data_IF_726120364116
#
_entry.id   IF_726120364116
#
_cell.length_a   1.000
_cell.length_b   1.000
_cell.length_c   1.000
_cell.angle_alpha   90.00
_cell.angle_beta   90.00
_cell.angle_gamma   90.00
#
_symmetry.space_group_name_H-M   'P 1'
#
loop_
_entity.id
_entity.type
_entity.pdbx_description
1 polymer ?
#
# COMPACT_ATOMS: atom_id res chain seq x y z
N UNK A 1 -39.13 -10.31 -11.14
CA UNK A 1 -37.53 -9.05 -10.87
C UNK A 1 -39.01 -7.79 -10.32
N UNK A 2 -38.40 -7.10 -9.87
CA UNK A 2 -38.84 -5.86 -9.29
C UNK A 2 -38.33 -5.00 -10.83
N UNK A 3 -39.35 -4.00 -10.78
CA UNK A 3 -39.10 -3.08 -10.93
C UNK A 3 -37.63 -2.00 -11.27
N UNK A 4 -37.51 -1.75 -9.69
CA UNK A 4 -36.03 -1.35 -9.77
C UNK A 4 -35.19 -2.19 -10.07
N UNK A 5 -35.06 -3.40 -9.98
CA UNK A 5 -33.96 -4.21 -10.16
C UNK A 5 -33.66 -4.17 -11.99
N UNK A 6 -34.61 -4.56 -12.43
CA UNK A 6 -34.59 -3.77 -14.03
C UNK A 6 -33.92 -2.92 -14.34
N UNK A 7 -34.51 -1.28 -13.90
CA UNK A 7 -34.03 -0.33 -13.96
C UNK A 7 -32.30 -0.21 -13.53
N UNK A 8 -32.15 -0.69 -12.52
CA UNK A 8 -30.93 -0.33 -12.43
C UNK A 8 -29.95 -1.43 -13.71
N UNK A 9 -30.47 -2.76 -13.76
CA UNK A 9 -29.74 -3.94 -14.78
C UNK A 9 -29.21 -2.63 -16.18
N UNK A 10 -30.62 -1.76 -16.78
CA UNK A 10 -30.64 -1.22 -17.81
C UNK A 10 -29.25 0.23 -17.40
N UNK A 11 -29.48 0.58 -16.46
CA UNK A 11 -28.44 1.65 -16.22
C UNK A 11 -26.76 1.17 -15.85
N UNK A 12 -26.82 -0.30 -15.64
CA UNK A 12 -25.33 -0.45 -15.69
C UNK A 12 -25.18 -1.10 -17.07
N UNK A 13 -25.70 -1.34 -17.55
CA UNK A 13 -25.99 -1.73 -19.37
C UNK A 13 -25.86 -0.56 -19.86
N UNK A 14 -26.40 0.27 -19.40
CA UNK A 14 -25.60 1.56 -20.45
C UNK A 14 -24.45 2.26 -19.90
N UNK A 15 -24.10 2.46 -18.12
CA UNK A 15 -22.56 2.49 -17.94
C UNK A 15 -21.71 1.36 -18.95
N UNK A 16 -22.02 0.14 -18.77
CA UNK A 16 -21.09 -0.91 -19.67
C UNK A 16 -20.85 -0.34 -21.09
N UNK A 17 -21.97 -0.11 -21.64
CA UNK A 17 -22.05 0.33 -23.16
C UNK A 17 -21.05 1.60 -23.30
N UNK A 18 -21.66 2.67 -22.24
CA UNK A 18 -20.25 3.90 -22.55
C UNK A 18 -19.04 4.00 -22.71
N UNK A 19 -18.29 2.49 -22.21
CA UNK A 19 -17.00 2.02 -22.23
C UNK A 19 -16.54 2.28 -22.99
N UNK A 20 -16.09 3.00 -23.76
CA UNK A 20 -15.54 2.71 -25.32
C UNK A 20 -13.85 3.39 -25.20
N UNK A 21 -13.12 2.72 -26.05
CA UNK A 21 -11.96 2.82 -26.49
C UNK A 21 -11.77 4.78 -25.89
N UNK A 22 -10.30 5.12 -25.23
CA UNK A 22 -10.51 6.45 -24.87
C UNK A 22 -11.29 6.83 -23.74
N UNK A 23 -12.47 5.75 -22.97
CA UNK A 23 -13.38 6.58 -22.40
C UNK A 23 -12.84 7.42 -20.94
N UNK A 24 -11.31 6.58 -20.40
CA UNK A 24 -10.62 7.35 -19.34
C UNK A 24 -10.13 9.01 -19.68
N UNK A 25 -9.48 9.19 -20.93
CA UNK A 25 -9.17 10.07 -21.31
C UNK A 25 -10.49 11.38 -21.95
N UNK A 26 -11.24 11.23 -22.48
CA UNK A 26 -12.57 11.78 -22.26
C UNK A 26 -13.41 12.14 -21.17
N UNK A 27 -13.43 11.35 -20.53
CA UNK A 27 -13.92 11.87 -18.91
C UNK A 27 -12.41 12.50 -17.98
N UNK A 28 -11.23 12.39 -17.78
CA UNK A 28 -10.59 12.76 -17.22
C UNK A 28 -10.12 13.77 -18.05
N UNK A 29 -9.42 14.03 -18.79
CA UNK A 29 -9.06 15.61 -19.65
C UNK A 29 -9.87 16.06 -20.15
N UNK A 30 -10.94 15.87 -21.82
CA UNK A 30 -11.58 16.53 -22.13
C UNK A 30 -12.99 16.94 -21.43
N UNK A 31 -13.24 16.16 -20.13
CA UNK A 31 -14.97 16.68 -19.23
C UNK A 31 -14.68 17.41 -18.09
N UNK A 32 -13.53 16.63 -17.44
CA UNK A 32 -13.35 16.95 -16.15
C UNK A 32 -11.74 18.09 -15.89
N UNK A 33 -11.24 18.31 -17.06
CA UNK A 33 -10.29 18.93 -16.73
C UNK A 33 -8.81 19.06 -16.26
N UNK A 34 -8.81 17.76 -15.46
CA UNK A 34 -7.97 17.05 -15.21
C UNK A 34 -6.52 16.87 -15.43
N UNK A 35 -5.30 17.65 -15.06
CA UNK A 35 -4.44 17.57 -15.54
C UNK A 35 -3.71 16.15 -15.73
N UNK A 36 -3.56 15.76 -14.07
CA UNK A 36 -2.90 14.79 -13.93
C UNK A 36 -3.58 14.04 -12.54
N UNK A 37 -3.49 12.55 -12.68
CA UNK A 37 -4.23 11.84 -11.90
C UNK A 37 -3.21 10.69 -11.11
N UNK A 38 -3.06 10.67 -9.83
CA UNK A 38 -2.58 9.68 -9.35
C UNK A 38 -2.95 8.38 -8.84
N UNK A 39 -2.18 7.47 -9.30
CA UNK A 39 -2.79 6.32 -9.05
C UNK A 39 -2.13 5.27 -8.65
N UNK A 40 -2.80 5.08 -7.31
CA UNK A 40 -2.29 4.00 -6.44
C UNK A 40 -2.51 2.46 -6.49
N UNK A 41 -1.07 2.27 -6.84
CA UNK A 41 -0.85 0.95 -6.56
C UNK A 41 0.32 -0.02 -6.49
N UNK A 42 0.35 -1.29 -6.29
CA UNK A 42 1.79 -1.94 -6.13
C UNK A 42 2.80 -1.75 -7.04
N UNK A 43 2.21 -1.43 -8.03
CA UNK A 43 2.72 -1.31 -9.64
C UNK A 43 2.99 -0.32 -10.21
N UNK A 44 3.97 0.06 -10.98
CA UNK A 44 4.03 1.40 -11.80
C UNK A 44 3.94 1.74 -13.44
N UNK A 45 3.43 0.29 -14.14
CA UNK A 45 2.92 0.29 -14.99
C UNK A 45 1.32 0.46 -15.16
N UNK A 46 1.51 1.71 -15.21
CA UNK A 46 0.28 2.92 -15.65
C UNK A 46 0.04 3.50 -16.66
N UNK A 47 -1.02 3.69 -17.37
CA UNK A 47 -1.47 4.67 -18.64
C UNK A 47 -0.59 5.86 -18.22
N UNK A 48 0.85 6.21 -18.88
CA UNK A 48 1.22 7.52 -18.53
C UNK A 48 0.92 8.86 -18.80
N UNK A 49 -0.30 8.18 -20.09
CA UNK A 49 -0.85 9.69 -20.71
C UNK A 49 -1.73 10.59 -20.09
N UNK A 50 -2.25 9.58 -18.73
CA UNK A 50 -3.58 9.60 -17.91
C UNK A 50 -3.11 9.72 -16.53
N UNK A 51 -2.18 8.71 -15.86
CA UNK A 51 -1.67 8.61 -14.66
C UNK A 51 -0.25 8.73 -14.32
N UNK A 52 0.01 9.11 -12.98
CA UNK A 52 1.30 9.29 -12.52
C UNK A 52 1.32 8.17 -10.77
N UNK A 53 2.26 7.16 -10.80
CA UNK A 53 1.98 6.11 -9.92
C UNK A 53 2.74 6.46 -8.62
N UNK A 54 2.01 5.98 -7.73
CA UNK A 54 2.20 6.24 -6.24
C UNK A 54 2.20 4.96 -6.03
N UNK A 55 3.14 4.32 -5.15
CA UNK A 55 3.67 3.30 -5.05
C UNK A 55 3.20 3.19 -3.40
N UNK A 56 2.54 1.69 -3.04
CA UNK A 56 2.68 0.53 -1.75
C UNK A 56 3.72 0.03 -1.35
N UNK A 57 4.27 0.40 0.18
CA UNK A 57 5.57 0.08 0.56
C UNK A 57 4.99 -0.64 2.20
N UNK A 58 3.40 -0.54 2.28
CA UNK A 58 3.20 -1.60 3.49
C UNK A 58 3.36 -3.09 3.94
N UNK A 59 3.49 -3.69 2.71
CA UNK A 59 3.85 -5.35 2.67
C UNK A 59 5.11 -5.54 3.55
N UNK A 60 5.96 -4.19 3.12
CA UNK A 60 7.01 -4.42 4.06
C UNK A 60 7.43 -4.24 5.37
N UNK A 61 6.42 -3.64 5.99
CA UNK A 61 5.95 -3.72 7.47
C UNK A 61 4.73 -4.33 7.70
N UNK A 62 4.46 -5.41 6.86
CA UNK A 62 2.97 -5.92 7.22
C UNK A 62 3.19 -7.64 7.23
N UNK A 63 4.42 -7.94 6.78
CA UNK A 63 5.40 -9.22 6.86
C UNK A 63 5.03 -10.04 8.33
N UNK A 64 4.37 -11.23 8.04
CA UNK A 64 4.07 -12.17 9.47
C UNK A 64 4.15 -13.26 9.32
N UNK A 65 4.57 -13.44 8.16
CA UNK A 65 4.96 -14.58 7.53
C UNK A 65 6.09 -15.34 6.64
N UNK A 66 7.03 -16.42 6.53
CA UNK A 66 7.94 -16.36 5.66
C UNK A 66 7.18 -16.59 4.34
N UNK A 67 5.98 -16.64 3.92
CA UNK A 67 5.15 -16.16 2.94
C UNK A 67 5.51 -15.07 2.32
N UNK A 68 5.12 -14.12 3.00
CA UNK A 68 5.39 -12.40 2.83
C UNK A 68 6.69 -12.14 2.97
N UNK A 69 7.63 -12.68 3.24
CA UNK A 69 9.27 -12.82 3.11
C UNK A 69 9.63 -13.16 1.87
N UNK A 70 9.15 -14.43 1.30
CA UNK A 70 9.29 -15.30 0.09
C UNK A 70 8.50 -14.03 -1.15
N UNK A 71 7.95 -13.72 -0.57
CA UNK A 71 7.13 -12.79 -1.90
C UNK A 71 8.28 -11.24 -2.10
N UNK A 72 8.40 -10.82 -0.92
CA UNK A 72 9.13 -9.32 -0.77
C UNK A 72 10.99 -9.99 -1.25
N UNK A 73 11.00 -10.87 -0.79
CA UNK A 73 12.71 -11.58 -2.28
C UNK A 73 12.42 -11.80 -3.65
N UNK A 74 11.26 -12.54 -3.77
CA UNK A 74 10.77 -12.29 -5.27
C UNK A 74 10.49 -11.26 -6.22
N UNK A 75 9.85 -10.24 -5.52
CA UNK A 75 9.50 -8.74 -6.18
C UNK A 75 10.82 -7.94 -5.75
N UNK A 76 12.12 -8.00 -4.76
CA UNK A 76 13.14 -7.53 -4.56
C UNK A 76 14.58 -7.51 -5.40
N UNK A 77 13.94 -9.53 -5.73
CA UNK A 77 15.48 -9.98 -6.04
C UNK A 77 16.27 -9.96 -5.17
N UNK A 78 16.44 -10.15 -4.03
CA UNK A 78 17.31 -9.60 -2.54
C UNK A 78 16.43 -10.99 -1.25
N UNK A 79 17.49 -11.37 -1.14
CA UNK A 79 17.21 -12.46 0.05
C UNK A 79 17.35 -11.77 1.18
N UNK A 80 16.15 -11.84 1.84
CA UNK A 80 16.14 -11.57 3.24
C UNK A 80 15.80 -12.22 4.89
N UNK A 81 16.77 -12.26 5.49
CA UNK A 81 17.58 -12.93 6.60
C UNK A 81 17.74 -12.13 7.39
N UNK A 82 17.91 -11.33 7.88
CA UNK A 82 17.68 -10.33 8.95
C UNK A 82 16.64 -8.87 8.83
N UNK A 83 16.69 -8.14 10.15
CA UNK A 83 15.61 -7.11 9.51
C UNK A 83 16.67 -6.05 8.84
N UNK A 84 18.11 -6.25 8.96
CA UNK A 84 18.68 -5.30 8.37
C UNK A 84 18.37 -5.40 6.03
N UNK A 85 18.19 -6.69 6.01
CA UNK A 85 17.89 -7.18 4.56
C UNK A 85 16.70 -6.95 3.95
N UNK A 86 15.52 -7.33 5.23
CA UNK A 86 14.06 -6.18 5.05
C UNK A 86 14.48 -4.84 4.94
N UNK A 87 14.90 -3.97 5.45
CA UNK A 87 15.13 -2.91 5.38
C UNK A 87 15.77 -2.15 3.87
N UNK A 88 16.83 -3.03 3.55
CA UNK A 88 17.38 -2.65 2.53
C UNK A 88 16.90 -3.26 1.43
N UNK A 89 15.91 -4.49 1.32
CA UNK A 89 14.77 -4.86 0.23
C UNK A 89 13.99 -3.67 0.30
N UNK A 90 13.54 -2.97 1.47
CA UNK A 90 12.79 -2.00 0.91
C UNK A 90 13.31 -0.84 0.33
N UNK A 91 14.35 -0.36 0.51
CA UNK A 91 14.97 1.07 -0.27
C UNK A 91 15.12 0.28 -1.46
N UNK A 92 15.69 -0.73 -1.73
CA UNK A 92 15.51 -0.65 -3.19
C UNK A 92 14.56 -1.27 -3.90
N UNK A 93 13.64 -1.52 -2.75
CA UNK A 93 12.07 -1.18 -4.14
C UNK A 93 11.47 -0.18 -4.33
N UNK A 94 12.01 0.77 -3.31
CA UNK A 94 11.46 2.28 -3.80
C UNK A 94 11.99 2.51 -4.48
N UNK A 95 13.63 2.40 -4.59
CA UNK A 95 14.44 3.39 -5.47
C UNK A 95 14.40 2.69 -7.11
N UNK A 96 13.76 1.47 -7.13
CA UNK A 96 13.37 1.06 -8.38
C UNK A 96 11.76 2.08 -8.90
N UNK A 97 11.02 1.85 -8.04
CA UNK A 97 9.80 2.26 -7.96
C UNK A 97 10.11 3.88 -8.60
N UNK A 98 10.84 4.58 -8.27
CA UNK A 98 11.24 6.11 -8.28
C UNK A 98 11.75 5.75 -9.59
N UNK A 99 12.82 5.45 -9.92
CA UNK A 99 13.22 5.34 -11.37
C UNK A 99 12.14 4.61 -12.51
N UNK A 100 11.33 3.71 -11.98
CA UNK A 100 10.31 3.57 -13.14
C UNK A 100 8.94 4.99 -13.27
N UNK A 101 9.49 5.97 -11.89
CA UNK A 101 8.52 7.41 -12.65
C UNK A 101 7.49 6.88 -11.24
N UNK A 102 7.31 6.44 -10.14
CA UNK A 102 6.40 6.99 -9.10
C UNK A 102 7.27 7.49 -9.05
N UNK A 103 6.38 8.83 -8.22
CA UNK A 103 6.05 10.33 -7.61
C UNK A 103 5.43 10.24 -5.91
N UNK A 104 5.25 9.28 -5.00
CA UNK A 104 5.05 9.26 -3.91
C UNK A 104 5.26 7.43 -3.69
N UNK A 105 4.45 7.82 -2.32
CA UNK A 105 4.18 6.44 -1.95
C UNK A 105 2.77 6.54 -1.18
N UNK A 106 1.55 5.68 -1.17
CA UNK A 106 0.74 5.34 -0.54
C UNK A 106 0.88 4.76 0.63
N UNK A 107 0.10 5.22 1.86
CA UNK A 107 0.11 4.00 3.13
C UNK A 107 -1.67 3.43 2.82
N UNK A 108 -1.99 2.29 3.00
CA UNK A 108 -3.39 1.81 3.44
C UNK A 108 -3.11 1.74 4.46
N UNK A 109 -2.52 1.57 5.39
CA UNK A 109 -2.83 0.46 6.82
C UNK A 109 -3.92 0.53 7.96
N UNK A 110 -4.30 1.75 7.57
CA UNK A 110 -5.60 1.87 7.89
C UNK A 110 -6.94 1.13 7.96
N UNK A 111 -6.61 0.86 7.31
CA UNK A 111 -7.75 -0.36 6.90
C UNK A 111 -7.67 -2.00 7.55
N UNK A 112 -6.36 -2.36 8.67
CA UNK A 112 -5.89 -3.34 9.18
C UNK A 112 -6.15 -3.10 10.79
N UNK A 113 -5.22 -1.59 10.50
CA UNK A 113 -4.62 -1.88 12.10
C UNK A 113 -4.98 0.13 12.41
N UNK A 114 -4.51 0.40 13.46
CA UNK A 114 -4.48 2.16 14.06
C UNK A 114 -3.37 2.71 13.56
N UNK A 115 -3.23 3.62 12.76
CA UNK A 115 -2.49 4.52 12.57
C UNK A 115 -1.35 5.22 13.69
N UNK A 116 -1.92 4.95 14.64
CA UNK A 116 -0.77 5.32 16.31
C UNK A 116 0.85 3.84 16.02
N UNK A 117 1.58 4.07 15.60
CA UNK A 117 2.90 3.87 15.16
C UNK A 117 4.09 4.47 16.62
N UNK A 118 4.04 3.85 17.17
CA UNK A 118 5.06 3.87 18.53
C UNK A 118 6.59 3.99 18.16
N UNK A 119 7.58 4.56 18.69
CA UNK A 119 8.78 4.20 18.15
C UNK A 119 9.61 3.10 19.34
N UNK A 120 9.93 2.34 18.10
CA UNK A 120 10.31 0.54 18.61
C UNK A 120 11.66 1.12 18.15
N UNK A 121 12.73 0.50 19.04
CA UNK A 121 13.98 -0.33 19.14
C UNK A 121 14.38 -0.93 17.97
N UNK A 122 15.59 -1.10 17.74
CA UNK A 122 15.50 -2.18 16.28
C UNK A 122 15.99 -3.21 17.09
N UNK A 123 16.34 -3.82 18.70
CA UNK A 123 16.43 -5.45 19.05
C UNK A 123 15.13 -5.87 19.35
N UNK A 124 14.31 -4.80 19.66
CA UNK A 124 12.63 -5.19 20.13
C UNK A 124 11.96 -5.55 18.51
N UNK A 125 12.34 -4.58 17.00
CA UNK A 125 11.62 -5.29 15.91
C UNK A 125 12.18 -6.57 15.51
N UNK A 126 13.61 -6.83 15.53
CA UNK A 126 14.46 -8.06 15.51
C UNK A 126 14.17 -9.03 16.04
N UNK A 127 13.93 -8.95 17.27
CA UNK A 127 13.60 -10.14 18.37
C UNK A 127 11.83 -10.52 17.48
N UNK A 128 10.80 -9.79 16.89
CA UNK A 128 9.62 -10.40 16.62
C UNK A 128 10.11 -10.55 14.97
N UNK A 129 11.36 -10.40 13.91
CA UNK A 129 11.69 -10.37 12.86
C UNK A 129 11.97 -11.75 12.77
N UNK A 130 12.98 -12.23 13.88
CA UNK A 130 13.44 -13.50 13.93
C UNK A 130 12.29 -14.70 14.02
N UNK A 131 11.25 -13.76 14.87
CA UNK A 131 10.46 -15.45 14.68
C UNK A 131 9.80 -15.53 13.61
N UNK A 132 9.74 -14.87 12.75
CA UNK A 132 9.11 -15.17 11.26
C UNK A 132 10.13 -16.31 10.72
N UNK A 133 11.63 -16.79 11.49
CA UNK A 133 11.98 -17.78 11.37
C UNK A 133 12.10 -19.26 11.73
N UNK A 134 11.37 -18.89 12.90
CA UNK A 134 12.01 -19.86 14.11
C UNK A 134 10.54 -21.11 14.11
N UNK A 135 9.51 -21.22 13.10
CA UNK A 135 9.11 -22.30 13.48
C UNK A 135 8.05 -22.84 11.94
N UNK A 136 7.98 -23.78 11.45
CA UNK A 136 7.10 -24.35 10.21
C UNK A 136 5.50 -24.10 10.54
N UNK A 137 4.89 -22.91 10.22
CA UNK A 137 3.72 -22.92 9.79
C UNK A 137 3.15 -21.54 10.48
N UNK A 138 3.26 -21.14 11.95
CA UNK A 138 2.92 -19.96 12.58
C UNK A 138 4.18 -18.94 12.73
N UNK A 139 3.94 -17.50 12.24
CA UNK A 139 4.34 -16.76 12.45
C UNK A 139 4.06 -15.94 13.60
N UNK A 140 4.32 -14.57 14.14
CA UNK A 140 3.73 -14.18 14.87
C UNK A 140 2.59 -13.45 14.12
N UNK A 141 1.28 -13.41 15.61
CA UNK A 141 0.21 -12.98 15.50
C UNK A 141 0.40 -11.83 15.04
N UNK A 142 -0.90 -10.34 14.53
CA UNK A 142 -0.84 -9.39 13.70
C UNK A 142 -0.71 -8.44 14.88
N UNK A 143 -1.23 -9.10 16.12
CA UNK A 143 -0.50 -8.26 17.12
C UNK A 143 0.66 -7.93 17.20
N UNK A 144 1.40 -9.48 18.08
CA UNK A 144 2.51 -9.23 18.22
C UNK A 144 3.42 -8.84 17.42
N UNK A 145 3.33 -8.50 15.89
CA UNK A 145 4.11 -8.25 14.81
C UNK A 145 4.34 -6.42 14.98
N UNK A 146 3.32 -6.31 16.03
CA UNK A 146 3.67 -4.63 16.05
C UNK A 146 4.56 -4.20 16.21
N UNK A 147 5.84 -4.43 17.02
CA UNK A 147 7.15 -3.77 16.87
C UNK A 147 7.71 -3.76 15.85
N UNK A 148 7.50 -4.89 15.09
CA UNK A 148 7.99 -4.94 13.72
C UNK A 148 7.57 -4.07 12.11
N UNK A 149 5.82 -4.15 12.54
CA UNK A 149 5.01 -3.06 11.29
C UNK A 149 5.70 -1.88 12.03
N UNK A 150 5.52 -1.59 13.37
CA UNK A 150 5.84 0.64 14.40
C UNK A 150 7.43 0.60 13.29
N UNK A 151 8.61 -0.42 13.41
CA UNK A 151 9.34 -0.11 13.52
C UNK A 151 9.81 0.71 12.02
N UNK A 152 9.18 -0.92 11.06
CA UNK A 152 9.30 -0.35 9.58
C UNK A 152 8.43 0.50 9.03
N UNK A 153 7.32 0.96 9.24
CA UNK A 153 6.78 2.22 9.32
C UNK A 153 7.46 3.31 9.24
N UNK A 154 8.37 3.04 10.35
CA UNK A 154 8.79 4.78 10.47
C UNK A 154 10.74 4.68 9.23
N UNK A 155 10.99 3.06 9.12
CA UNK A 155 12.02 3.13 8.04
C UNK A 155 11.19 3.57 6.61
N UNK A 156 10.00 3.07 6.57
CA UNK A 156 9.32 3.90 5.34
C UNK A 156 9.50 5.21 5.01
N UNK A 157 9.12 6.05 6.18
CA UNK A 157 8.58 7.29 6.08
C UNK A 157 9.99 7.93 6.26
N UNK A 158 11.44 7.71 6.91
CA UNK A 158 12.67 7.63 6.81
C UNK A 158 12.96 7.94 5.24
N UNK A 159 13.04 6.61 4.67
CA UNK A 159 13.52 6.42 2.91
C UNK A 159 12.76 7.49 2.30
N UNK A 160 11.31 7.70 2.39
CA UNK A 160 10.59 9.03 1.65
C UNK A 160 11.68 9.99 1.85
N UNK A 161 11.56 10.67 3.21
CA UNK A 161 12.37 11.85 3.61
C UNK A 161 13.65 12.29 2.72
N UNK A 162 14.48 11.10 3.26
CA UNK A 162 15.68 10.97 2.10
C UNK A 162 16.02 11.24 0.55
N UNK A 163 14.59 10.83 0.15
CA UNK A 163 14.26 11.06 -1.55
C UNK A 163 13.78 11.89 -2.02
N UNK A 164 13.36 12.93 -0.63
CA UNK A 164 12.32 14.05 -1.38
C UNK A 164 11.26 13.60 -1.80
N UNK A 165 10.02 12.77 -1.39
CA UNK A 165 9.35 11.76 -1.97
C UNK A 165 8.13 12.08 -1.11
N UNK A 166 6.90 12.35 -1.24
CA UNK A 166 5.94 12.80 -0.78
C UNK A 166 5.17 11.15 -0.13
N UNK A 167 4.59 11.26 0.80
CA UNK A 167 3.93 10.11 1.58
C UNK A 167 2.69 10.64 1.52
N UNK A 168 1.55 10.20 1.44
CA UNK A 168 0.17 9.86 1.10
C UNK A 168 -0.36 8.68 2.17
N UNK A 169 -0.87 9.06 3.18
CA UNK A 169 -1.84 8.21 4.45
C UNK A 169 -3.30 8.11 4.51
N UNK A 170 -3.73 6.90 4.39
CA UNK A 170 -5.16 7.02 4.34
C UNK A 170 -6.02 7.60 5.86
N UNK A 171 -6.27 8.24 5.80
CA UNK A 171 -7.03 8.87 6.83
C UNK A 171 -8.81 9.16 7.16
N UNK A 172 -9.50 8.85 7.95
CA UNK A 172 -11.07 9.44 7.89
C UNK A 172 -11.73 8.01 7.48
N UNK A 173 -12.82 7.86 6.98
CA UNK A 173 -13.81 6.97 5.83
C UNK A 173 -12.96 6.17 5.38
N UNK A 174 -13.34 4.88 5.35
CA UNK A 174 -12.64 3.39 3.86
C UNK A 174 -13.88 2.73 3.23
N UNK A 175 -13.53 1.97 2.74
CA UNK A 175 -14.06 1.78 1.01
C UNK A 175 -14.29 0.34 2.15
N UNK A 176 -15.89 -0.09 1.59
CA UNK A 176 -16.04 -1.39 1.90
C UNK A 176 -17.17 -1.42 3.51
N UNK A 177 -17.56 -2.72 4.01
CA UNK A 177 -18.28 -2.66 5.18
C UNK A 177 -17.10 -3.30 6.52
N UNK A 178 -17.68 -2.83 8.01
CA UNK A 178 -17.07 -3.95 8.87
C UNK A 178 -15.43 -2.36 9.43
N UNK A 179 -15.73 -1.43 8.69
CA UNK A 179 -14.56 -0.30 9.00
C UNK A 179 -14.54 -0.06 10.18
N UNK A 180 -13.56 0.10 10.92
CA UNK A 180 -12.86 0.27 12.70
C UNK A 180 -12.59 2.27 12.17
N UNK A 181 -12.92 3.28 12.19
CA UNK A 181 -12.73 4.63 11.80
C UNK A 181 -11.85 4.74 13.00
N UNK A 182 -11.44 4.58 14.10
CA UNK A 182 -10.39 4.70 14.92
C UNK A 182 -9.01 4.33 14.71
N UNK A 183 -8.91 3.64 13.86
CA UNK A 183 -7.69 2.99 13.08
C UNK A 183 -6.91 4.07 11.99
N UNK A 184 -8.30 4.84 11.40
CA UNK A 184 -7.96 6.09 10.75
C UNK A 184 -8.21 7.44 10.87
N UNK A 185 -8.15 7.44 12.80
CA UNK A 185 -8.07 8.64 12.96
C UNK A 185 -6.87 9.48 12.84
N UNK A 186 -6.87 10.72 12.25
CA UNK A 186 -5.92 11.50 11.57
C UNK A 186 -4.53 11.89 13.35
N UNK A 187 -5.35 12.22 13.90
CA UNK A 187 -4.40 12.52 15.49
C UNK A 187 -3.67 11.33 15.61
N UNK A 188 -3.59 9.93 15.69
CA UNK A 188 -2.72 9.03 15.94
C UNK A 188 -1.49 8.98 14.92
N UNK A 189 -1.21 9.72 14.05
CA UNK A 189 -0.23 10.20 13.19
C UNK A 189 1.21 11.35 13.59
#
# INVERSE_FOLDING_TARGET
>A
KSKRGALNAAKSDAIAASRRAGWYRHVLKEKAGIAVSLQDDYRTAVDRTLFVPMVRLEHFACATTRGDLRNIEADTERSVHSLDDLVGAMHAALDRYLLEGAVGIKIGIAYRRSLRFEKVAHADAERVFARLFGHLGEGPSWEEARPLQDYMFHRIIQAAVERDVPVQIHTGLQEGNGNVLENSHPLHL
#
